data_IF_667616818528
#
_entry.id   IF_667616818528
#
_cell.length_a   1.000
_cell.length_b   1.000
_cell.length_c   1.000
_cell.angle_alpha   90.00
_cell.angle_beta   90.00
_cell.angle_gamma   90.00
#
_symmetry.space_group_name_H-M   'P 1'
#
loop_
_entity.id
_entity.type
_entity.pdbx_description
1 polymer ?
#
# COMPACT_ATOMS: atom_id res chain seq x y z
N UNK A 1 20.55 -3.48 -3.84
CA UNK A 1 19.85 -4.71 -4.96
C UNK A 1 20.08 -3.71 -6.25
N UNK A 2 20.53 -4.06 -7.03
CA UNK A 2 20.54 -3.74 -8.69
C UNK A 2 18.77 -3.96 -8.95
N UNK A 3 18.70 -2.73 -10.11
CA UNK A 3 17.30 -2.67 -10.55
C UNK A 3 17.05 -4.31 -11.28
N UNK A 4 17.53 -4.67 -11.78
CA UNK A 4 16.90 -6.21 -12.14
C UNK A 4 17.25 -7.44 -11.02
N UNK A 5 17.38 -7.43 -10.24
CA UNK A 5 17.38 -8.39 -8.73
C UNK A 5 15.87 -7.87 -8.57
N UNK A 6 15.58 -6.39 -7.97
CA UNK A 6 14.40 -5.69 -8.15
C UNK A 6 13.37 -6.29 -8.34
N UNK A 7 13.74 -6.26 -10.26
CA UNK A 7 12.39 -6.74 -11.14
C UNK A 7 12.21 -8.04 -10.58
N UNK A 8 13.81 -8.85 -10.71
CA UNK A 8 13.13 -10.87 -10.52
C UNK A 8 12.42 -10.83 -9.39
N UNK A 9 12.50 -10.43 -8.01
CA UNK A 9 12.16 -10.46 -7.07
C UNK A 9 10.59 -10.30 -7.15
N UNK A 10 10.43 -9.16 -7.52
CA UNK A 10 9.38 -8.23 -8.03
C UNK A 10 7.87 -9.76 -8.46
N UNK A 11 8.65 -10.05 -10.06
CA UNK A 11 8.02 -11.02 -10.65
C UNK A 11 7.97 -12.78 -9.98
N UNK A 12 8.84 -13.05 -9.37
CA UNK A 12 8.66 -14.31 -8.17
C UNK A 12 8.18 -14.26 -7.21
N UNK A 13 7.80 -13.17 -6.45
CA UNK A 13 7.06 -13.16 -4.93
C UNK A 13 6.09 -12.07 -5.02
N UNK A 14 6.13 -11.38 -6.16
CA UNK A 14 4.75 -10.38 -6.43
C UNK A 14 4.94 -8.98 -5.37
N UNK A 15 6.01 -9.13 -5.02
CA UNK A 15 6.12 -7.89 -3.72
C UNK A 15 7.46 -7.43 -3.73
N UNK A 16 7.95 -6.38 -3.09
CA UNK A 16 9.43 -6.13 -2.86
C UNK A 16 9.64 -4.94 -1.60
N UNK A 17 10.50 -5.22 -0.89
CA UNK A 17 10.79 -3.99 0.53
C UNK A 17 11.95 -3.22 -0.01
N UNK A 18 11.97 -2.06 -0.41
CA UNK A 18 13.51 -1.29 -0.32
C UNK A 18 13.64 -0.65 0.79
N UNK A 19 14.60 -0.90 1.95
CA UNK A 19 14.63 0.32 2.60
C UNK A 19 15.54 1.30 2.61
N UNK A 20 15.07 2.37 3.42
CA UNK A 20 16.19 3.77 3.78
C UNK A 20 15.83 4.35 1.88
N UNK A 21 14.71 4.26 1.43
CA UNK A 21 14.05 4.98 0.30
C UNK A 21 14.37 6.72 0.88
N UNK A 22 13.26 6.94 1.78
CA UNK A 22 13.14 8.50 2.66
C UNK A 22 13.84 8.68 4.00
N UNK A 23 14.07 9.33 4.31
CA UNK A 23 15.01 10.21 5.61
C UNK A 23 13.73 9.96 6.51
N UNK A 24 14.18 10.03 7.63
CA UNK A 24 13.72 10.24 9.09
C UNK A 24 12.70 11.67 9.07
N UNK A 25 13.49 13.00 8.56
CA UNK A 25 13.24 13.94 8.44
C UNK A 25 11.99 13.61 7.47
N UNK A 26 12.20 13.28 6.06
CA UNK A 26 11.05 12.92 5.05
C UNK A 26 9.60 12.43 6.26
N UNK A 27 9.89 11.12 6.57
CA UNK A 27 9.14 10.50 7.47
C UNK A 27 8.21 11.59 8.53
N UNK A 28 8.84 12.31 9.09
CA UNK A 28 8.29 13.61 9.89
C UNK A 28 7.55 14.40 9.14
N UNK A 29 8.10 15.16 8.46
CA UNK A 29 7.73 15.91 7.25
C UNK A 29 5.56 15.38 6.79
N UNK A 30 6.06 14.10 6.46
CA UNK A 30 4.85 13.51 6.03
C UNK A 30 3.62 13.42 7.03
N UNK A 31 4.15 12.50 8.07
CA UNK A 31 3.33 12.37 9.10
C UNK A 31 2.88 13.72 9.89
N UNK A 32 3.29 14.97 9.46
CA UNK A 32 2.64 16.36 9.79
C UNK A 32 1.65 16.49 9.32
N UNK A 33 1.86 16.32 7.93
CA UNK A 33 1.08 17.14 6.88
C UNK A 33 -0.33 15.82 6.93
N UNK A 34 0.14 14.79 7.06
CA UNK A 34 -1.15 13.96 7.30
C UNK A 34 -2.07 13.86 8.77
N UNK A 35 -1.28 14.33 9.93
CA UNK A 35 -2.60 14.99 10.64
C UNK A 35 -2.94 16.15 10.37
N UNK A 36 -2.49 17.15 10.14
CA UNK A 36 -3.35 18.72 10.02
C UNK A 36 -4.26 17.96 9.28
N UNK A 37 -4.35 17.18 7.69
CA UNK A 37 -5.02 17.30 6.94
C UNK A 37 -6.13 15.96 7.61
N UNK A 38 -5.86 14.94 8.31
CA UNK A 38 -6.73 14.46 9.59
C UNK A 38 -7.64 15.33 10.16
N UNK A 39 -7.34 16.26 10.88
CA UNK A 39 -7.59 17.18 11.70
C UNK A 39 -8.54 18.15 10.62
N UNK A 40 -8.53 18.54 9.68
CA UNK A 40 -8.96 19.46 8.74
C UNK A 40 -9.91 18.66 7.95
N UNK A 41 -9.99 17.28 7.46
CA UNK A 41 -11.04 16.53 6.68
C UNK A 41 -11.97 15.81 7.68
N UNK A 42 -11.29 15.64 9.02
CA UNK A 42 -12.22 14.58 10.01
C UNK A 42 -13.70 14.83 9.95
N UNK A 43 -14.35 15.83 9.62
CA UNK A 43 -15.62 15.84 9.53
C UNK A 43 -16.36 15.23 8.13
N UNK A 44 -15.66 15.35 7.29
CA UNK A 44 -15.72 14.35 5.43
C UNK A 44 -16.20 13.02 5.92
N UNK A 45 -14.90 12.89 7.01
CA UNK A 45 -14.75 11.46 7.15
C UNK A 45 -15.82 10.63 8.49
N UNK A 46 -16.82 11.60 8.82
CA UNK A 46 -17.71 11.01 9.56
C UNK A 46 -18.49 10.00 9.22
N UNK A 47 -18.39 9.48 10.34
CA UNK A 47 -18.50 7.75 9.90
C UNK A 47 -20.34 7.12 9.25
N UNK A 48 -21.49 8.29 9.86
CA UNK A 48 -22.63 8.52 8.77
C UNK A 48 -22.36 8.68 7.38
N UNK A 49 -21.36 9.72 6.87
CA UNK A 49 -21.77 9.84 5.37
C UNK A 49 -20.98 8.40 4.55
N UNK A 50 -19.95 8.12 5.20
CA UNK A 50 -19.07 6.91 4.46
C UNK A 50 -19.47 5.16 5.06
N UNK A 51 -19.84 5.15 6.01
CA UNK A 51 -20.74 3.80 6.11
C UNK A 51 -21.49 3.73 4.79
N UNK A 52 -22.36 4.28 4.01
CA UNK A 52 -22.91 4.29 2.88
C UNK A 52 -21.79 3.98 1.35
N UNK A 53 -20.39 4.49 1.40
CA UNK A 53 -19.60 4.01 0.65
C UNK A 53 -18.62 2.68 1.19
N UNK A 54 -19.05 2.03 2.37
CA UNK A 54 -18.43 1.02 2.90
C UNK A 54 -17.47 1.26 3.75
N UNK A 55 -16.54 2.37 4.02
CA UNK A 55 -15.22 2.07 3.55
C UNK A 55 -14.72 3.34 5.30
N UNK A 56 -15.34 4.42 5.32
CA UNK A 56 -14.88 4.91 6.21
C UNK A 56 -15.19 5.66 7.84
N UNK A 57 -15.21 5.25 9.08
CA UNK A 57 -15.96 5.64 9.65
C UNK A 57 -15.13 5.31 11.44
N UNK A 58 -15.02 6.47 12.07
CA UNK A 58 -14.58 5.58 13.31
C UNK A 58 -14.75 4.49 13.68
N UNK A 59 -15.99 3.61 13.33
CA UNK A 59 -16.54 1.74 13.49
C UNK A 59 -15.07 1.19 12.72
N UNK A 60 -14.29 1.81 11.36
CA UNK A 60 -13.52 0.71 10.66
C UNK A 60 -12.04 0.92 11.41
N UNK A 61 -12.17 1.97 12.98
CA UNK A 61 -10.80 1.85 13.50
C UNK A 61 -9.66 2.38 12.91
N UNK A 62 -9.65 3.15 11.71
CA UNK A 62 -8.59 3.50 11.07
C UNK A 62 -8.69 4.82 11.00
N UNK A 63 -8.19 6.01 11.09
CA UNK A 63 -7.60 7.03 10.65
C UNK A 63 -7.16 6.96 9.21
N UNK A 64 -8.23 7.40 8.55
CA UNK A 64 -7.71 7.41 6.80
C UNK A 64 -7.85 8.78 6.40
N UNK A 65 -6.82 9.27 5.45
CA UNK A 65 -6.67 10.30 4.36
C UNK A 65 -6.48 10.01 3.11
N UNK A 66 -8.21 10.22 1.94
CA UNK A 66 -7.93 10.23 0.84
C UNK A 66 -7.34 11.30 -0.19
N UNK A 67 -7.35 10.87 -1.38
CA UNK A 67 -6.69 12.09 -2.07
C UNK A 67 -5.76 12.75 -1.98
N UNK A 68 -4.87 12.71 -1.20
CA UNK A 68 -3.52 13.06 -0.61
C UNK A 68 -2.73 14.01 -1.97
N UNK A 69 -3.03 13.43 -3.35
CA UNK A 69 -2.52 14.63 -4.06
C UNK A 69 -3.45 16.02 -4.90
N UNK A 70 -4.38 15.93 -4.03
CA UNK A 70 -5.24 17.38 -4.34
C UNK A 70 -5.23 18.26 -2.81
N UNK A 71 -4.02 17.48 -1.82
CA UNK A 71 -3.90 18.34 -0.54
C UNK A 71 -3.05 19.29 -0.08
N UNK A 72 -1.49 18.30 -0.68
CA UNK A 72 -0.43 19.71 -0.79
C UNK A 72 0.83 18.78 -1.82
N UNK A 73 1.05 19.77 -2.20
CA UNK A 73 2.34 19.37 -3.51
C UNK A 73 3.28 18.60 -3.42
N UNK A 74 3.53 18.35 -1.72
CA UNK A 74 4.79 17.58 -1.33
C UNK A 74 4.42 16.17 -2.09
N UNK A 75 2.91 15.36 -1.85
CA UNK A 75 2.50 14.38 -1.70
C UNK A 75 3.61 13.67 -3.45
N UNK A 76 3.48 14.86 -4.28
CA UNK A 76 4.28 14.08 -5.99
C UNK A 76 5.68 13.28 -5.87
N UNK A 77 5.98 13.69 -4.60
CA UNK A 77 8.00 13.68 -4.52
C UNK A 77 7.74 12.22 -4.09
N UNK A 78 6.50 11.77 -3.46
CA UNK A 78 6.58 10.46 -3.31
C UNK A 78 6.27 8.89 -4.41
N UNK A 79 5.21 9.50 -5.65
CA UNK A 79 4.91 8.72 -6.33
C UNK A 79 6.16 8.72 -7.66
N UNK A 80 6.73 10.39 -7.64
CA UNK A 80 7.78 10.40 -8.87
C UNK A 80 9.49 9.80 -8.33
N UNK A 81 9.15 9.61 -7.17
CA UNK A 81 10.12 8.86 -6.40
C UNK A 81 11.14 8.57 -7.27
N UNK A 82 12.65 8.76 -7.61
CA UNK A 82 13.90 8.21 -8.54
C UNK A 82 13.82 7.01 -8.33
N UNK A 83 13.79 6.33 -6.73
CA UNK A 83 13.87 5.05 -6.36
C UNK A 83 12.75 3.94 -6.80
N UNK A 84 11.62 4.61 -6.97
CA UNK A 84 10.56 3.96 -7.14
C UNK A 84 10.02 4.33 -8.97
N UNK A 85 10.20 5.31 -9.89
CA UNK A 85 9.18 5.35 -10.80
C UNK A 85 10.27 4.20 -11.79
N UNK A 86 11.84 3.91 -12.10
CA UNK A 86 12.08 3.17 -12.76
C UNK A 86 11.31 2.03 -13.06
N UNK A 87 11.06 1.46 -11.57
CA UNK A 87 10.88 0.22 -11.59
C UNK A 87 9.11 0.05 -12.08
N UNK A 88 8.45 1.47 -11.42
CA UNK A 88 7.64 1.13 -12.29
C UNK A 88 7.29 1.00 -13.76
N UNK A 89 7.96 1.77 -13.76
CA UNK A 89 8.44 1.71 -15.99
C UNK A 89 8.19 0.28 -16.32
N UNK A 90 9.16 -0.32 -15.82
CA UNK A 90 9.65 -1.65 -16.37
C UNK A 90 8.23 -2.51 -16.20
N UNK A 91 7.97 -2.53 -14.96
CA UNK A 91 6.82 -3.52 -14.84
C UNK A 91 5.32 -3.04 -15.05
N UNK A 92 4.88 -1.87 -15.06
CA UNK A 92 3.57 -1.32 -15.84
C UNK A 92 3.72 -1.09 -17.71
N UNK A 93 4.69 -1.00 -18.02
CA UNK A 93 5.20 -0.78 -19.56
C UNK A 93 5.42 -2.01 -20.46
N UNK A 94 5.37 -3.21 -19.57
CA UNK A 94 5.51 -4.33 -20.33
C UNK A 94 3.83 -5.02 -20.42
N UNK A 95 2.84 -4.61 -20.36
CA UNK A 95 1.66 -4.34 -20.53
C UNK A 95 0.85 -3.66 -21.00
N UNK A 96 1.95 -2.82 -21.82
CA UNK A 96 0.97 -1.51 -22.35
C UNK A 96 1.01 -1.38 -24.08
N UNK A 97 0.08 -1.12 -24.40
CA UNK A 97 -0.23 -1.33 -26.10
C UNK A 97 1.28 -0.03 -26.37
N UNK A 98 1.07 0.96 -26.17
CA UNK A 98 2.14 2.37 -26.50
C UNK A 98 3.05 2.59 -25.65
N UNK A 99 3.89 2.96 -26.03
CA UNK A 99 5.16 3.19 -24.81
C UNK A 99 5.26 4.61 -24.75
N UNK A 100 4.30 5.18 -25.03
CA UNK A 100 3.76 6.54 -24.79
C UNK A 100 3.27 7.41 -23.41
N UNK A 101 2.82 6.18 -22.76
CA UNK A 101 1.39 6.53 -22.22
C UNK A 101 1.44 5.39 -20.98
N UNK A 102 2.38 4.97 -20.09
CA UNK A 102 2.16 3.84 -19.97
C UNK A 102 1.19 3.38 -18.63
N UNK A 103 0.87 4.48 -18.07
CA UNK A 103 0.35 4.13 -16.81
C UNK A 103 -0.16 5.21 -15.81
N UNK A 104 -1.32 5.31 -15.43
CA UNK A 104 -1.32 6.58 -14.48
C UNK A 104 -1.55 6.55 -12.55
N UNK A 105 -1.66 7.48 -12.15
CA UNK A 105 -1.57 8.11 -10.48
C UNK A 105 -3.34 7.29 -10.78
N UNK A 106 -3.82 6.07 -9.93
CA UNK A 106 -4.96 5.97 -9.77
C UNK A 106 -5.44 6.79 -8.68
N UNK A 107 -4.50 6.52 -7.38
CA UNK A 107 -5.13 7.06 -5.69
C UNK A 107 -3.54 7.04 -4.72
N UNK A 108 -3.82 8.63 -4.19
CA UNK A 108 -2.70 8.15 -2.64
C UNK A 108 -3.74 8.17 -2.22
N UNK A 109 -3.52 7.39 -0.85
CA UNK A 109 -4.40 8.01 0.20
C UNK A 109 -3.13 7.33 1.84
N UNK A 110 -3.93 7.49 2.90
CA UNK A 110 -2.79 7.26 4.23
C UNK A 110 -3.65 6.08 4.73
N UNK A 111 -3.42 5.20 5.74
CA UNK A 111 -3.60 4.77 6.74
C UNK A 111 -3.76 4.20 8.05
N UNK A 112 -3.96 4.31 8.90
CA UNK A 112 -3.24 4.21 10.42
C UNK A 112 -4.69 3.74 10.71
N UNK A 113 -4.35 2.46 10.91
CA UNK A 113 -5.05 1.72 12.11
C UNK A 113 -4.71 1.26 14.02
N UNK A 114 -5.75 2.05 14.27
CA UNK A 114 -5.86 1.75 15.50
C UNK A 114 -5.75 0.61 16.35
N UNK A 115 -5.45 0.32 17.44
CA UNK A 115 -5.21 -0.68 18.47
C UNK A 115 -7.06 -1.30 18.40
N UNK A 116 -6.74 -2.55 17.87
CA UNK A 116 -7.67 -3.37 17.81
C UNK A 116 -8.09 -3.72 16.23
N UNK A 117 -7.25 -3.10 15.85
CA UNK A 117 -8.00 -2.93 13.95
C UNK A 117 -7.00 -2.84 12.81
N UNK A 118 -7.36 -2.93 12.01
CA UNK A 118 -6.84 -2.49 10.71
C UNK A 118 -6.59 -4.31 10.33
N UNK A 119 -6.90 -5.58 10.56
CA UNK A 119 -6.79 -6.75 10.14
C UNK A 119 -7.99 -7.12 9.03
N UNK A 120 -7.28 -7.34 7.45
CA UNK A 120 -8.30 -7.35 6.58
C UNK A 120 -8.21 -9.04 6.09
N UNK A 121 -9.27 -8.96 5.23
CA UNK A 121 -9.56 -10.32 4.90
C UNK A 121 -7.82 -10.48 3.94
N UNK A 122 -7.66 -11.53 3.42
CA UNK A 122 -6.88 -11.37 1.82
C UNK A 122 -7.72 -10.91 1.10
N UNK A 123 -6.57 -10.35 -0.18
CA UNK A 123 -7.62 -9.69 -1.16
C UNK A 123 -6.52 -9.65 -2.00
N UNK A 124 -7.31 -9.03 -3.00
CA UNK A 124 -6.48 -8.46 -4.97
C UNK A 124 -7.29 -7.02 -4.65
N UNK A 125 -6.23 -6.32 -5.05
CA UNK A 125 -7.21 -5.31 -5.70
C UNK A 125 -7.29 -4.65 -7.03
N UNK A 126 -6.67 -5.29 -7.53
CA UNK A 126 -7.23 -5.44 -9.30
C UNK A 126 -8.41 -5.72 -9.48
N UNK A 127 -9.00 -6.68 -9.06
CA UNK A 127 -9.94 -7.24 -9.36
C UNK A 127 -10.28 -7.92 -9.92
N UNK A 128 -9.26 -8.55 -10.98
CA UNK A 128 -9.00 -9.24 -12.24
C UNK A 128 -7.97 -10.45 -12.03
N UNK A 129 -8.01 -11.45 -11.42
CA UNK A 129 -6.94 -12.73 -11.71
C UNK A 129 -6.81 -13.16 -12.75
N UNK A 130 -5.72 -13.73 -12.62
CA UNK A 130 -5.36 -14.34 -13.93
C UNK A 130 -4.92 -13.64 -15.02
N UNK A 131 -5.00 -12.18 -15.23
CA UNK A 131 -3.89 -11.30 -16.30
C UNK A 131 -2.83 -11.88 -16.51
N UNK A 132 -2.14 -11.70 -17.30
CA UNK A 132 -0.92 -12.18 -17.82
C UNK A 132 0.58 -10.69 -17.62
N UNK A 133 0.10 -9.79 -17.64
CA UNK A 133 0.70 -8.55 -17.20
C UNK A 133 0.05 -7.83 -16.10
N UNK A 134 1.31 -7.10 -15.51
CA UNK A 134 0.11 -6.60 -14.08
C UNK A 134 -0.14 -4.83 -14.86
N UNK A 135 -1.63 -4.70 -14.34
CA UNK A 135 -2.36 -3.83 -14.35
C UNK A 135 -1.84 -2.68 -13.48
N UNK A 136 -1.82 -3.19 -12.00
CA UNK A 136 -2.29 -1.94 -11.22
C UNK A 136 -0.57 -2.96 -10.25
N UNK A 137 -0.03 -1.41 -9.83
CA UNK A 137 1.01 -1.76 -8.90
C UNK A 137 0.70 -0.65 -7.68
N UNK A 138 0.90 -1.46 -6.33
CA UNK A 138 0.71 -0.70 -5.08
C UNK A 138 1.80 -0.51 -4.63
N UNK A 139 2.37 0.87 -4.18
CA UNK A 139 3.39 1.61 -3.97
C UNK A 139 2.79 2.17 -2.21
N UNK A 140 3.11 1.33 -1.06
CA UNK A 140 3.43 1.49 0.20
C UNK A 140 4.47 2.20 0.83
N UNK A 141 4.51 3.70 1.29
CA UNK A 141 5.38 4.19 1.86
C UNK A 141 5.39 3.88 3.77
N UNK A 142 5.96 3.76 4.18
CA UNK A 142 6.60 3.53 5.52
C UNK A 142 6.80 4.52 6.25
N UNK A 143 5.76 5.32 7.02
CA UNK A 143 6.35 6.32 7.47
C UNK A 143 6.45 5.79 9.00
N UNK A 144 6.20 5.06 9.76
CA UNK A 144 6.33 4.30 10.46
C UNK A 144 7.16 3.08 10.57
N UNK A 145 7.63 2.22 11.64
CA UNK A 145 8.07 1.01 11.43
C UNK A 145 6.74 0.02 11.74
N UNK A 146 6.69 -0.67 10.17
CA UNK A 146 6.23 -1.78 10.05
C UNK A 146 6.44 -3.25 11.04
N UNK A 147 5.39 -3.32 12.06
CA UNK A 147 5.25 -4.75 12.44
C UNK A 147 5.23 -5.58 12.74
N UNK A 148 4.77 -6.77 13.74
CA UNK A 148 3.89 -7.66 13.65
C UNK A 148 2.53 -7.18 14.40
N UNK A 149 2.82 -6.48 15.01
CA UNK A 149 2.27 -6.03 16.53
C UNK A 149 1.28 -4.72 16.15
N UNK A 150 2.03 -4.17 15.73
CA UNK A 150 1.16 -2.59 14.83
C UNK A 150 0.63 -2.82 13.64
N UNK A 151 0.29 -4.21 13.10
CA UNK A 151 -0.58 -4.34 11.78
C UNK A 151 0.62 -4.24 10.90
N UNK A 152 1.26 -4.59 10.76
CA UNK A 152 1.97 -5.07 9.39
C UNK A 152 1.31 -5.88 8.29
N UNK A 153 1.87 -5.60 7.01
CA UNK A 153 0.90 -5.95 6.15
C UNK A 153 1.37 -7.69 5.41
N UNK A 154 0.30 -8.22 5.69
CA UNK A 154 0.35 -9.41 5.28
C UNK A 154 0.09 -9.93 3.67
N UNK A 155 0.93 -11.32 3.25
CA UNK A 155 1.39 -11.34 2.36
C UNK A 155 0.77 -12.82 1.46
N UNK A 156 1.21 -13.27 0.57
CA UNK A 156 1.33 -14.46 0.17
C UNK A 156 1.87 -14.51 -0.77
N UNK A 157 3.43 -15.08 -1.33
CA UNK A 157 4.24 -14.97 -2.04
C UNK A 157 3.96 -15.41 -2.87
N UNK A 158 3.91 -14.82 -4.29
CA UNK A 158 3.65 -15.70 -5.61
C UNK A 158 2.11 -15.88 -6.11
N UNK A 159 1.36 -15.69 -5.03
CA UNK A 159 0.25 -15.89 -5.39
C UNK A 159 -0.57 -14.59 -6.77
N UNK A 160 0.11 -13.52 -6.94
CA UNK A 160 -0.46 -12.72 -8.02
C UNK A 160 -0.31 -13.48 -9.23
N UNK A 161 0.45 -14.87 -9.89
CA UNK A 161 0.24 -15.64 -10.54
C UNK A 161 -0.56 -16.73 -10.56
N UNK A 162 -1.67 -16.88 -9.30
CA UNK A 162 -2.57 -17.56 -9.03
C UNK A 162 -4.13 -16.76 -9.70
N UNK A 163 -4.55 -17.92 -10.94
CA UNK A 163 -6.12 -17.23 -11.39
C UNK A 163 -7.20 -17.31 -10.92
N UNK A 164 -7.09 -16.60 -9.31
CA UNK A 164 -8.48 -16.94 -8.66
C UNK A 164 -8.13 -15.51 -7.59
N UNK A 165 -9.28 -15.72 -6.74
CA UNK A 165 -9.58 -14.86 -5.59
C UNK A 165 -8.51 -15.68 -5.03
N UNK A 166 -8.21 -14.63 -3.55
CA UNK A 166 -7.94 -15.57 -2.55
C UNK A 166 -9.15 -16.34 -1.59
N UNK A 167 -9.05 -17.11 -0.91
CA UNK A 167 -9.72 -17.94 -0.28
C UNK A 167 -10.50 -17.20 0.45
N UNK A 168 -11.88 -17.57 0.75
CA UNK A 168 -12.68 -17.21 1.94
C UNK A 168 -11.75 -17.44 3.28
N UNK A 169 -11.80 -16.52 4.58
CA UNK A 169 -11.79 -16.68 5.40
C UNK A 169 -10.31 -16.50 5.95
N UNK A 170 -9.57 -15.52 5.09
CA UNK A 170 -8.76 -14.51 5.34
C UNK A 170 -7.33 -14.94 5.68
N UNK A 171 -7.37 -16.39 6.40
CA UNK A 171 -5.70 -16.85 6.16
C UNK A 171 -5.28 -17.73 5.58
N UNK A 172 -3.98 -17.84 5.11
CA UNK A 172 -3.04 -18.99 4.42
C UNK A 172 -2.00 -19.67 4.48
N UNK A 173 -1.94 -20.81 4.53
CA UNK A 173 -0.52 -21.28 5.25
C UNK A 173 0.57 -20.63 4.94
N UNK A 174 0.85 -20.19 3.64
CA UNK A 174 2.03 -19.43 2.88
C UNK A 174 2.58 -18.02 3.28
N UNK A 175 1.34 -17.97 3.93
CA UNK A 175 1.25 -16.07 4.37
C UNK A 175 2.34 -15.54 5.34
N UNK A 176 2.83 -14.45 5.15
CA UNK A 176 4.24 -13.98 5.58
C UNK A 176 3.89 -12.34 6.52
N UNK A 177 4.48 -11.85 6.58
CA UNK A 177 4.43 -10.63 7.05
C UNK A 177 5.59 -9.28 6.54
N UNK A 178 5.37 -8.57 6.16
CA UNK A 178 5.94 -7.39 5.53
C UNK A 178 6.67 -6.72 6.67
N UNK A 179 7.50 -6.48 7.25
CA UNK A 179 8.21 -5.56 8.56
C UNK A 179 9.11 -4.92 7.80
N UNK A 180 9.42 -3.93 8.19
CA UNK A 180 10.42 -2.98 8.10
C UNK A 180 10.64 -1.62 8.82
N UNK A 181 11.71 -1.07 8.77
CA UNK A 181 11.80 0.54 9.70
C UNK A 181 10.95 1.25 8.19
N UNK A 182 10.41 2.36 9.50
CA UNK A 182 10.05 3.96 8.19
C UNK A 182 11.07 4.13 7.00
N UNK A 183 10.78 4.79 6.19
CA UNK A 183 11.37 5.68 5.25
C UNK A 183 11.10 4.50 4.41
N UNK A 184 11.10 3.29 4.63
CA UNK A 184 11.18 2.13 3.46
C UNK A 184 9.84 2.03 2.69
N UNK A 185 9.76 1.40 1.74
CA UNK A 185 8.77 1.23 0.32
C UNK A 185 8.40 0.06 0.00
N UNK A 186 7.21 -0.59 -0.32
CA UNK A 186 6.75 -1.62 -0.82
C UNK A 186 6.16 -1.50 -1.73
N UNK A 187 7.18 -2.36 -2.68
CA UNK A 187 6.19 -2.21 -3.67
C UNK A 187 5.60 -3.53 -4.02
N UNK A 188 4.35 -3.80 -4.57
CA UNK A 188 3.46 -4.93 -5.08
C UNK A 188 2.39 -4.69 -6.06
N UNK A 189 2.39 -5.89 -6.86
CA UNK A 189 1.66 -6.27 -7.87
C UNK A 189 0.13 -6.61 -7.18
N UNK A 190 -0.83 -5.96 -7.50
CA UNK A 190 -2.01 -5.28 -7.30
C UNK A 190 -3.11 -6.91 -7.20
N UNK A 191 -2.67 -7.80 -8.12
CA UNK A 191 -2.88 -9.51 -8.10
C UNK A 191 -2.11 -10.35 -6.84
N UNK A 192 -1.52 -9.81 -6.06
CA UNK A 192 -1.10 -10.26 -4.90
C UNK A 192 -2.09 -10.56 -4.12
N UNK A 193 -2.10 -11.65 -3.29
CA UNK A 193 -2.68 -11.68 -2.36
C UNK A 193 -2.31 -11.08 -0.74
N UNK A 194 -3.04 -9.84 -0.41
CA UNK A 194 -2.88 -9.24 0.81
C UNK A 194 -3.97 -8.79 1.73
N UNK A 195 -3.59 -8.38 2.94
CA UNK A 195 -4.10 -7.40 3.77
C UNK A 195 -3.77 -7.05 5.13
N UNK A 196 -3.68 -6.23 5.83
CA UNK A 196 -3.54 -5.65 6.89
C UNK A 196 -3.81 -6.68 7.93
N UNK A 197 -2.66 -6.53 8.70
CA UNK A 197 -2.78 -7.23 10.04
C UNK A 197 -3.15 -6.41 10.92
N UNK A 198 -3.77 -6.86 12.08
CA UNK A 198 -4.27 -5.94 13.42
C UNK A 198 -3.67 -5.34 14.06
N UNK A 199 -3.39 -3.98 14.71
CA UNK A 199 -2.81 -3.03 15.53
C UNK A 199 -3.30 -3.70 16.50
N UNK A 200 -2.35 -4.51 18.08
CA UNK A 200 -2.39 -4.75 19.06
C UNK A 200 -1.96 -3.82 19.62
N UNK A 201 -0.77 -2.69 19.37
CA UNK A 201 -0.31 -1.69 19.87
C UNK A 201 -1.24 -0.50 20.50
N UNK A 202 -1.00 -0.06 21.62
CA UNK A 202 -1.43 1.38 21.66
C UNK A 202 -0.66 2.60 20.83
N UNK A 203 0.26 2.20 20.01
CA UNK A 203 0.78 3.04 19.44
C UNK A 203 -0.14 3.06 17.49
N UNK A 204 -0.52 4.04 17.08
CA UNK A 204 -0.74 3.93 15.87
C UNK A 204 0.70 4.56 14.29
N UNK A 205 0.29 3.45 13.17
CA UNK A 205 1.21 3.89 12.35
C UNK A 205 0.83 4.27 11.52
#
# INVERSE_FOLDING_TARGET
MKIQEKISKLNRDGFILIPNVISDYECNFYKKLLEEDYIKYSGFYDGNKRIDEGKLSDKSGEKVVYNLHNKHISWFKLFEHSDVLPLLDIILKSGSYKDEEPYYLNNISARCPLKGFGKQQLHLDSNLPGVNYTLIVNVVWLLDDFTIENGATRVVPGSHKKKSFAADGGNHEDEIFITGSKGSVIIFNANLWHGGAENTTDETR
#
